data_IF_329006970183
#
_entry.id   IF_329006970183
#
_cell.length_a   1.000
_cell.length_b   1.000
_cell.length_c   1.000
_cell.angle_alpha   90.00
_cell.angle_beta   90.00
_cell.angle_gamma   90.00
#
_symmetry.space_group_name_H-M   'P 1'
#
loop_
_entity.id
_entity.type
_entity.pdbx_description
1 polymer ?
#
# COMPACT_ATOMS: atom_id res chain seq x y z
N UNK A 1 16.37 6.79 -2.30
CA UNK A 1 15.41 5.84 -2.77
C UNK A 1 15.54 4.01 -2.46
N UNK A 2 13.89 3.53 -1.60
CA UNK A 2 14.24 2.39 -1.38
C UNK A 2 14.25 1.34 -2.45
N UNK A 3 13.94 1.34 -3.69
CA UNK A 3 14.34 0.62 -4.38
C UNK A 3 15.56 0.54 -5.41
N UNK A 4 16.56 1.79 -5.12
CA UNK A 4 17.67 2.11 -6.29
C UNK A 4 18.53 0.85 -6.42
N UNK A 5 18.43 0.08 -5.20
CA UNK A 5 19.35 -1.34 -5.69
C UNK A 5 18.97 -2.78 -6.16
N UNK A 6 17.82 -2.50 -6.23
CA UNK A 6 16.58 -3.47 -6.94
C UNK A 6 16.85 -3.92 -8.33
N UNK A 7 16.71 -5.32 -8.52
CA UNK A 7 17.24 -5.63 -10.40
C UNK A 7 15.94 -4.32 -11.13
N UNK A 8 16.18 -4.10 -12.19
CA UNK A 8 15.45 -3.18 -13.44
C UNK A 8 14.46 -4.00 -13.54
N UNK A 9 14.34 -5.21 -13.62
CA UNK A 9 12.87 -5.51 -14.05
C UNK A 9 11.89 -5.51 -13.05
N UNK A 10 12.45 -6.40 -11.41
CA UNK A 10 11.55 -6.33 -10.34
C UNK A 10 11.10 -4.73 -9.67
N UNK A 11 12.34 -3.81 -10.13
CA UNK A 11 11.69 -2.01 -9.86
C UNK A 11 10.70 -2.15 -10.49
N UNK A 12 10.73 -2.09 -11.74
CA UNK A 12 9.51 -1.93 -12.69
C UNK A 12 8.07 -2.20 -12.60
N UNK A 13 7.99 -3.75 -12.17
CA UNK A 13 7.19 -4.80 -12.12
C UNK A 13 6.52 -4.05 -10.55
N UNK A 14 7.31 -3.62 -9.12
CA UNK A 14 6.58 -2.67 -8.41
C UNK A 14 6.55 -1.08 -8.65
N UNK A 15 7.28 -0.51 -9.16
CA UNK A 15 6.40 0.80 -10.01
C UNK A 15 5.09 0.71 -10.50
N UNK A 16 4.93 -0.40 -11.38
CA UNK A 16 3.75 -0.83 -12.03
C UNK A 16 2.35 -1.21 -10.95
N UNK A 17 2.96 -2.50 -9.96
CA UNK A 17 2.10 -2.45 -9.00
C UNK A 17 1.53 -1.40 -7.88
N UNK A 18 2.36 -0.60 -7.87
CA UNK A 18 2.40 0.86 -7.01
C UNK A 18 1.17 1.47 -7.34
N UNK A 19 1.29 2.24 -8.84
CA UNK A 19 0.32 2.80 -9.88
C UNK A 19 -1.39 1.87 -9.75
N UNK A 20 -1.16 0.81 -9.79
CA UNK A 20 -2.53 0.52 -9.57
C UNK A 20 -3.16 0.19 -8.59
N UNK A 21 -2.54 0.23 -7.22
CA UNK A 21 -2.67 0.02 -5.76
C UNK A 21 -3.52 1.59 -5.55
N UNK A 22 -2.28 2.49 -6.31
CA UNK A 22 -2.95 4.00 -5.98
C UNK A 22 -3.82 4.25 -6.59
N UNK A 23 -4.60 3.48 -7.63
CA UNK A 23 -5.91 3.73 -7.91
C UNK A 23 -7.26 2.80 -7.76
N UNK A 24 -6.90 1.94 -7.06
CA UNK A 24 -7.63 0.88 -6.64
C UNK A 24 -7.74 1.83 -5.18
N UNK A 25 -7.23 1.84 -4.88
CA UNK A 25 -7.57 2.60 -2.74
C UNK A 25 -8.62 3.13 -3.35
N UNK A 26 -8.84 4.47 -4.46
CA UNK A 26 -10.03 5.18 -4.33
C UNK A 26 -11.26 4.24 -4.82
N UNK A 27 -11.57 3.64 -5.77
CA UNK A 27 -12.49 2.66 -6.75
C UNK A 27 -12.67 1.70 -5.77
N UNK A 28 -12.47 1.41 -4.39
CA UNK A 28 -12.79 0.64 -3.39
C UNK A 28 -13.53 1.18 -2.71
N UNK A 29 -13.41 2.64 -2.77
CA UNK A 29 -13.54 3.16 -1.06
C UNK A 29 -15.05 3.43 -2.09
N UNK A 30 -15.51 4.11 -3.16
CA UNK A 30 -16.89 4.33 -3.96
C UNK A 30 -17.34 3.39 -4.46
N UNK A 31 -16.71 2.20 -4.76
CA UNK A 31 -17.38 1.06 -4.60
C UNK A 31 -18.18 0.02 -2.82
N UNK A 32 -17.48 0.73 -2.16
CA UNK A 32 -18.13 0.37 -0.71
C UNK A 32 -18.83 1.09 -0.16
N UNK A 33 -18.92 2.69 -0.56
CA UNK A 33 -19.70 3.88 -0.15
C UNK A 33 -21.32 3.79 -0.83
N UNK A 34 -21.03 3.10 -2.56
CA UNK A 34 -22.06 2.76 -3.12
C UNK A 34 -23.10 1.38 -2.24
N UNK A 35 -22.42 0.95 -1.90
CA UNK A 35 -23.00 -0.98 -1.11
C UNK A 35 -23.83 -0.58 0.21
N UNK A 36 -22.55 -0.04 0.80
CA UNK A 36 -22.87 -0.13 2.13
C UNK A 36 -23.42 1.73 2.91
N UNK A 37 -23.01 2.59 2.02
CA UNK A 37 -23.31 3.69 2.22
C UNK A 37 -22.26 4.37 3.25
N UNK A 38 -23.29 5.72 3.92
CA UNK A 38 -22.23 6.11 5.03
C UNK A 38 -22.97 6.26 6.53
N UNK A 39 -23.51 5.37 6.60
CA UNK A 39 -24.31 5.10 8.22
C UNK A 39 -22.95 4.81 9.19
N UNK A 40 -23.90 4.63 10.22
CA UNK A 40 -22.92 4.22 11.55
C UNK A 40 -22.38 2.90 11.29
N UNK A 41 -23.37 1.94 11.03
CA UNK A 41 -22.89 0.38 10.73
C UNK A 41 -21.97 0.62 9.38
N UNK A 42 -21.65 1.14 8.15
CA UNK A 42 -20.99 0.99 7.50
C UNK A 42 -19.40 1.77 8.03
N UNK A 43 -19.57 2.12 8.84
CA UNK A 43 -18.45 3.51 9.63
C UNK A 43 -17.72 2.06 10.66
N UNK A 44 -18.85 1.38 11.03
CA UNK A 44 -18.10 0.24 11.97
C UNK A 44 -17.71 -0.81 11.48
N UNK A 45 -18.09 -1.21 9.88
CA UNK A 45 -17.79 -2.41 9.29
C UNK A 45 -16.55 -1.90 9.02
N UNK A 46 -15.98 -0.46 8.28
CA UNK A 46 -14.96 -0.06 7.66
C UNK A 46 -13.75 -0.31 8.62
N UNK A 47 -14.24 0.36 9.90
CA UNK A 47 -13.18 0.24 11.39
C UNK A 47 -12.91 -1.45 11.38
N UNK A 48 -13.34 -2.55 11.57
CA UNK A 48 -12.89 -3.25 11.53
C UNK A 48 -12.80 -4.30 10.61
N UNK A 49 -12.70 -3.66 9.06
CA UNK A 49 -12.08 -4.53 8.03
C UNK A 49 -10.71 -4.31 8.35
N UNK A 50 -10.05 -3.13 8.63
CA UNK A 50 -9.10 -3.05 8.78
C UNK A 50 -8.08 -3.61 9.55
N UNK A 51 -8.24 -3.90 10.51
CA UNK A 51 -7.46 -5.04 11.77
C UNK A 51 -7.89 -6.46 11.77
N UNK A 52 -8.40 -7.00 10.86
CA UNK A 52 -8.96 -8.01 9.84
C UNK A 52 -7.88 -7.68 8.92
N UNK A 53 -7.96 -7.24 7.84
CA UNK A 53 -6.90 -7.41 7.05
C UNK A 53 -5.34 -7.11 7.28
N UNK A 54 -5.17 -6.82 8.18
CA UNK A 54 -4.01 -6.85 8.71
C UNK A 54 -3.45 -7.63 9.10
N UNK A 55 -4.62 -8.37 10.08
CA UNK A 55 -4.31 -10.17 10.80
C UNK A 55 -4.01 -10.80 9.47
N UNK A 56 -5.13 -10.77 8.49
CA UNK A 56 -4.72 -11.96 7.51
C UNK A 56 -3.22 -11.34 6.73
N UNK A 57 -2.87 -10.33 6.02
CA UNK A 57 -1.84 -10.39 5.61
C UNK A 57 -0.88 -10.35 6.50
N UNK A 58 -0.88 -10.11 7.58
CA UNK A 58 0.20 -10.65 8.87
C UNK A 58 0.74 -12.52 8.57
N UNK A 59 -0.49 -13.21 8.45
CA UNK A 59 -0.08 -14.56 8.27
C UNK A 59 1.00 -14.49 7.43
N UNK A 60 0.29 -13.94 6.05
CA UNK A 60 1.03 -14.63 4.86
C UNK A 60 2.68 -13.73 5.09
N UNK A 61 2.62 -12.53 5.91
CA UNK A 61 4.14 -11.85 5.06
C UNK A 61 4.85 -11.73 6.25
N UNK A 62 4.57 -12.55 7.39
CA UNK A 62 5.71 -12.63 8.62
C UNK A 62 6.29 -13.89 8.40
N UNK A 63 5.62 -15.35 7.61
CA UNK A 63 6.77 -16.40 7.16
C UNK A 63 7.67 -16.22 6.52
N UNK A 64 7.21 -15.25 5.39
CA UNK A 64 7.93 -14.69 4.49
C UNK A 64 9.09 -13.93 5.12
N UNK A 65 8.98 -12.96 6.20
CA UNK A 65 9.62 -11.63 6.56
C UNK A 65 10.98 -12.89 7.59
N UNK A 66 10.38 -13.97 8.55
CA UNK A 66 10.67 -15.11 9.11
C UNK A 66 11.78 -15.40 8.61
N UNK A 67 11.63 -16.33 7.14
CA UNK A 67 12.30 -16.89 6.69
C UNK A 67 13.74 -16.16 5.84
N UNK A 68 13.55 -14.88 5.17
CA UNK A 68 14.54 -14.24 5.01
C UNK A 68 15.62 -13.87 6.37
N UNK A 69 15.10 -13.47 7.30
CA UNK A 69 15.56 -12.99 8.24
C UNK A 69 16.63 -14.25 8.58
N UNK A 70 15.77 -15.93 8.62
CA UNK A 70 17.10 -16.92 8.65
C UNK A 70 17.62 -17.40 7.48
N UNK A 71 18.07 -16.70 6.40
CA UNK A 71 18.88 -16.76 4.90
C UNK A 71 19.58 -15.92 5.33
N UNK A 72 19.61 -14.28 5.58
CA UNK A 72 20.50 -13.27 5.81
C UNK A 72 21.07 -13.52 7.39
N UNK A 73 20.52 -14.19 8.11
CA UNK A 73 21.50 -14.15 9.40
C UNK A 73 22.93 -15.17 9.52
N UNK A 74 24.18 -14.26 9.81
CA UNK A 74 25.12 -14.43 10.08
C UNK A 74 25.09 -15.66 11.09
N UNK A 75 26.11 -16.98 11.10
CA UNK A 75 26.37 -17.85 11.72
C UNK A 75 26.47 -17.61 13.32
N UNK A 76 27.40 -16.26 13.36
CA UNK A 76 27.89 -15.68 14.35
C UNK A 76 27.23 -15.25 14.80
N UNK A 77 26.31 -14.39 14.75
CA UNK A 77 25.26 -13.35 15.36
C UNK A 77 24.05 -13.56 15.43
N UNK A 78 23.17 -14.49 14.59
CA UNK A 78 22.18 -15.39 14.93
C UNK A 78 20.78 -14.45 14.55
N UNK A 79 19.99 -15.15 14.59
CA UNK A 79 18.51 -14.48 13.80
C UNK A 79 18.31 -13.08 14.75
N UNK A 80 18.39 -13.33 16.12
CA UNK A 80 17.82 -12.38 17.11
C UNK A 80 17.98 -10.70 16.81
N UNK A 81 19.61 -10.74 16.09
CA UNK A 81 20.33 -9.31 15.98
C UNK A 81 19.26 -8.69 15.25
N UNK A 82 19.18 -9.71 13.41
CA UNK A 82 18.50 -9.18 12.60
C UNK A 82 16.78 -8.99 12.65
N UNK A 83 16.29 -9.42 14.04
CA UNK A 83 15.17 -9.16 14.44
C UNK A 83 15.23 -7.62 15.09
N UNK A 84 16.11 -7.55 15.95
CA UNK A 84 16.17 -5.66 16.60
C UNK A 84 16.28 -5.09 15.45
N UNK A 85 16.99 -5.22 14.21
CA UNK A 85 17.50 -4.41 13.33
C UNK A 85 16.45 -4.05 12.55
N UNK A 86 15.31 -4.96 12.05
CA UNK A 86 14.11 -4.80 11.48
C UNK A 86 13.09 -4.47 12.72
N UNK A 87 13.49 -4.54 13.79
CA UNK A 87 12.26 -3.54 14.78
C UNK A 87 12.74 -1.98 14.81
N UNK A 88 14.12 -1.77 14.99
CA UNK A 88 14.51 -0.73 14.69
C UNK A 88 14.36 0.21 13.46
N UNK A 89 14.19 -0.20 12.72
CA UNK A 89 13.78 0.28 10.99
C UNK A 89 12.40 0.19 11.21
N UNK A 90 11.14 -0.02 11.63
CA UNK A 90 10.06 -0.06 11.38
C UNK A 90 9.64 1.33 12.52
N UNK A 91 10.11 1.09 13.85
CA UNK A 91 9.41 1.76 14.97
C UNK A 91 10.76 3.26 15.13
N UNK A 92 11.84 3.12 15.22
CA UNK A 92 12.91 4.42 15.42
C UNK A 92 13.17 5.31 14.08
N UNK A 93 14.41 4.51 13.39
CA UNK A 93 14.63 4.96 12.53
C UNK A 93 14.63 4.52 11.05
N UNK A 94 14.33 4.83 9.77
CA UNK A 94 13.38 6.16 9.27
C UNK A 94 12.11 6.21 10.10
N UNK A 95 11.61 5.05 10.37
CA UNK A 95 10.72 5.38 11.60
C UNK A 95 9.41 4.90 10.90
N UNK A 96 8.97 3.92 9.82
CA UNK A 96 7.83 3.32 8.90
C UNK A 96 6.84 3.80 9.48
N UNK A 97 6.26 2.90 10.78
CA UNK A 97 5.27 3.33 11.13
C UNK A 97 5.17 4.74 11.76
N UNK A 98 5.98 5.56 12.26
CA UNK A 98 5.78 7.04 12.65
C UNK A 98 5.18 7.31 11.76
N UNK A 99 5.15 7.20 10.67
CA UNK A 99 4.09 8.02 8.87
C UNK A 99 2.82 7.00 9.10
N UNK A 100 2.51 6.03 9.28
CA UNK A 100 1.41 5.59 9.47
C UNK A 100 0.27 6.04 10.24
N UNK A 101 0.59 6.29 11.53
CA UNK A 101 0.04 7.19 12.69
C UNK A 101 -1.18 8.05 12.32
N UNK A 102 -0.97 8.89 11.29
CA UNK A 102 -1.25 10.17 10.40
C UNK A 102 -2.33 9.69 9.66
N UNK A 103 -2.10 8.46 8.76
CA UNK A 103 -2.81 8.16 7.86
C UNK A 103 -3.66 7.00 8.47
N UNK A 104 -3.11 6.30 9.95
CA UNK A 104 -4.83 5.74 10.73
C UNK A 104 -5.71 6.62 11.20
N UNK A 105 -5.22 7.66 11.42
CA UNK A 105 -6.31 8.48 11.72
C UNK A 105 -6.81 9.23 10.94
N UNK A 106 -6.67 9.32 10.15
CA UNK A 106 -7.23 9.81 8.76
C UNK A 106 -8.11 8.94 8.61
N UNK A 107 -7.74 7.55 8.44
CA UNK A 107 -8.89 6.25 7.98
C UNK A 107 -10.25 6.53 9.25
N UNK A 108 -9.86 6.65 10.37
CA UNK A 108 -11.12 6.84 11.34
C UNK A 108 -11.71 7.83 11.09
N UNK A 109 -11.73 9.34 10.69
CA UNK A 109 -12.42 10.06 10.35
C UNK A 109 -13.62 9.63 9.29
N UNK A 110 -15.19 9.75 10.13
CA UNK A 110 -16.48 9.25 9.27
C UNK A 110 -16.08 9.39 7.77
N UNK A 111 -15.68 11.06 7.04
CA UNK A 111 -15.62 11.23 5.62
C UNK A 111 -14.65 11.51 4.90
N UNK A 112 -13.86 10.13 5.53
CA UNK A 112 -12.70 9.66 4.86
C UNK A 112 -12.73 9.58 3.71
N UNK A 113 -11.91 9.67 2.68
CA UNK A 113 -11.78 9.69 1.21
C UNK A 113 -10.25 9.50 0.63
N UNK A 114 -9.91 8.41 0.23
CA UNK A 114 -8.59 8.00 0.05
C UNK A 114 -7.94 9.81 -0.66
N UNK A 115 -8.87 9.84 -1.67
CA UNK A 115 -8.00 11.39 -2.30
C UNK A 115 -7.94 12.37 -1.66
N UNK A 116 -9.55 12.91 -1.08
CA UNK A 116 -8.93 13.83 -0.54
C UNK A 116 -8.36 14.15 0.83
N UNK A 117 -7.26 13.09 1.58
CA UNK A 117 -6.36 12.77 2.72
C UNK A 117 -5.15 12.74 1.92
N UNK A 118 -4.92 12.09 0.86
CA UNK A 118 -3.76 11.82 0.03
C UNK A 118 -4.08 12.29 -1.31
N UNK A 119 -3.80 13.66 -2.21
CA UNK A 119 -3.78 13.75 -3.32
C UNK A 119 -2.57 13.14 -3.57
N UNK A 120 -2.55 12.26 -5.00
CA UNK A 120 -1.05 11.46 -5.34
C UNK A 120 -1.24 11.59 -7.20
N UNK A 121 -1.74 12.40 -6.97
CA UNK A 121 -2.34 12.79 -8.65
C UNK A 121 -0.93 13.24 -9.27
N UNK A 122 -0.08 14.12 -8.92
CA UNK A 122 1.20 14.90 -9.28
C UNK A 122 2.27 13.46 -9.51
N UNK A 123 2.45 12.73 -8.33
CA UNK A 123 3.28 11.47 -8.53
C UNK A 123 2.57 10.73 -9.18
N UNK A 124 1.03 10.59 -9.54
CA UNK A 124 0.89 9.25 -10.49
C UNK A 124 1.37 9.66 -12.10
N UNK A 125 1.53 10.99 -12.24
CA UNK A 125 1.42 11.42 -13.66
C UNK A 125 2.76 11.00 -14.55
N UNK A 126 3.32 11.29 -12.87
CA UNK A 126 5.25 11.09 -12.84
C UNK A 126 5.14 9.05 -13.57
N UNK A 127 4.89 8.69 -12.32
CA UNK A 127 4.61 7.00 -12.44
C UNK A 127 4.10 6.54 -13.76
N UNK A 128 2.95 7.15 -14.32
CA UNK A 128 2.20 6.86 -15.55
C UNK A 128 2.99 6.83 -16.36
N UNK A 129 3.76 8.08 -16.84
CA UNK A 129 4.50 7.92 -17.64
C UNK A 129 5.68 7.07 -18.09
N UNK A 130 6.10 6.48 -17.18
CA UNK A 130 6.82 5.40 -16.86
C UNK A 130 6.74 4.16 -17.19
N UNK A 131 5.25 3.61 -16.21
CA UNK A 131 5.04 2.41 -16.18
C UNK A 131 3.93 1.66 -17.53
N UNK A 132 3.16 2.50 -17.63
CA UNK A 132 2.06 2.48 -18.29
C UNK A 132 2.52 2.87 -20.01
N UNK A 133 2.15 1.81 -20.64
CA UNK A 133 2.02 1.77 -22.19
C UNK A 133 0.67 2.23 -22.67
N UNK A 134 0.36 3.71 -23.66
CA UNK A 134 -1.15 3.81 -23.74
C UNK A 134 -1.87 3.07 -24.79
N UNK A 135 -1.01 2.36 -25.28
CA UNK A 135 -1.71 1.12 -26.40
C UNK A 135 -2.66 0.44 -25.81
N UNK A 136 -2.16 -0.07 -24.27
CA UNK A 136 -2.87 -1.27 -23.36
C UNK A 136 -4.24 -0.07 -22.54
N UNK A 137 -4.13 1.09 -22.69
CA UNK A 137 -5.54 1.61 -22.18
C UNK A 137 -6.56 1.17 -23.31
N UNK A 138 -7.88 1.17 -23.38
CA UNK A 138 -9.24 1.08 -23.23
C UNK A 138 -9.63 2.23 -24.09
N UNK A 139 -9.70 2.75 -25.41
CA UNK A 139 -10.06 4.04 -25.67
C UNK A 139 -11.43 4.64 -24.86
N UNK A 140 -10.95 5.79 -24.30
CA UNK A 140 -11.90 6.31 -23.34
C UNK A 140 -13.30 5.99 -24.01
N UNK A 141 -14.55 5.82 -22.65
CA UNK A 141 -15.84 5.66 -23.24
C UNK A 141 -16.61 7.02 -24.00
N UNK A 142 -15.93 8.36 -23.88
CA UNK A 142 -16.36 9.74 -24.76
C UNK A 142 -15.82 9.46 -25.92
N UNK A 143 -14.97 8.58 -26.51
CA UNK A 143 -14.64 8.06 -27.74
C UNK A 143 -15.92 7.56 -28.78
N UNK A 144 -16.45 6.73 -28.14
CA UNK A 144 -17.36 5.69 -28.68
C UNK A 144 -19.02 6.37 -29.03
N UNK A 145 -19.27 7.20 -28.37
CA UNK A 145 -20.37 7.85 -28.32
C UNK A 145 -20.50 9.42 -29.36
N UNK A 146 -19.17 9.47 -30.06
CA UNK A 146 -19.24 10.05 -31.17
C UNK A 146 -19.25 9.92 -32.61
#
# INVERSE_FOLDING_TARGET
DMMADADPIVRHMWEWHLYEESEHKSIVMDAYREVFGDGLDAYIARMWALPIAVTFLSLVILPAVHRFIQIDSEPSSGAPKEWIKMLKWMFYKPGYFQTMGKRLAAFAKRDFHPWVYSDNSEGLGELRSRVIDESWELPSKSATLA
#
